data_IF_701727436523
#
_entry.id   IF_701727436523
#
_cell.length_a   1.000
_cell.length_b   1.000
_cell.length_c   1.000
_cell.angle_alpha   90.00
_cell.angle_beta   90.00
_cell.angle_gamma   90.00
#
_symmetry.space_group_name_H-M   'P 1'
#
loop_
_entity.id
_entity.type
_entity.pdbx_description
1 polymer ?
#
# COMPACT_ATOMS: atom_id res chain seq x y z
N UNK A 1 8.38 2.29 -3.21
CA UNK A 1 7.23 2.58 -3.78
C UNK A 1 6.23 1.17 -3.74
N UNK A 2 4.89 1.53 -4.24
CA UNK A 2 3.89 -0.16 -4.62
C UNK A 2 3.44 0.36 -6.02
N UNK A 3 3.08 -0.97 -6.56
CA UNK A 3 2.74 -1.26 -7.79
C UNK A 3 1.42 -1.95 -7.47
N UNK A 4 0.86 -2.07 -8.92
CA UNK A 4 -0.19 -2.34 -8.90
C UNK A 4 -0.68 -2.63 -10.65
N UNK A 5 -1.46 -4.17 -10.58
CA UNK A 5 -1.36 -4.77 -12.09
C UNK A 5 -2.48 -5.08 -12.02
N UNK A 6 -3.18 -4.71 -13.28
CA UNK A 6 -5.14 -5.38 -13.68
C UNK A 6 -5.04 -6.70 -14.50
N UNK A 7 -5.83 -6.93 -14.10
CA UNK A 7 -5.78 -8.78 -14.64
C UNK A 7 -7.40 -8.76 -15.12
N UNK A 8 -7.49 -9.16 -16.47
CA UNK A 8 -8.73 -9.32 -16.99
C UNK A 8 -9.13 -10.72 -16.73
N UNK A 9 -10.45 -11.11 -16.32
CA UNK A 9 -10.40 -12.92 -16.35
C UNK A 9 -11.53 -12.91 -17.30
N UNK A 10 -11.33 -14.42 -17.90
CA UNK A 10 -12.25 -14.74 -18.60
C UNK A 10 -13.48 -15.17 -17.51
N UNK A 11 -14.64 -15.84 -18.17
CA UNK A 11 -15.95 -15.46 -17.50
C UNK A 11 -16.13 -16.53 -16.44
N UNK A 12 -16.56 -16.77 -15.75
CA UNK A 12 -16.10 -17.73 -14.62
C UNK A 12 -15.30 -17.63 -13.54
N UNK A 13 -13.99 -17.51 -14.45
CA UNK A 13 -13.08 -17.62 -13.31
C UNK A 13 -12.69 -16.80 -12.15
N UNK A 14 -13.32 -15.51 -12.12
CA UNK A 14 -13.98 -14.63 -11.33
C UNK A 14 -14.30 -15.19 -9.30
N UNK A 15 -15.64 -16.38 -9.97
CA UNK A 15 -16.05 -17.05 -8.85
C UNK A 15 -15.26 -17.86 -8.06
N UNK A 16 -14.19 -18.39 -8.81
CA UNK A 16 -13.70 -19.54 -8.57
C UNK A 16 -12.15 -18.86 -7.48
N UNK A 17 -11.93 -17.79 -7.95
CA UNK A 17 -10.52 -16.79 -7.74
C UNK A 17 -10.71 -16.36 -6.26
N UNK A 18 -12.40 -15.65 -6.72
CA UNK A 18 -12.70 -14.95 -5.61
C UNK A 18 -14.39 -14.65 -5.23
N UNK A 19 -14.87 -15.80 -4.64
CA UNK A 19 -16.01 -16.44 -4.55
C UNK A 19 -16.63 -15.34 -3.45
N UNK A 20 -16.17 -14.75 -2.37
CA UNK A 20 -16.56 -13.86 -1.93
C UNK A 20 -16.81 -12.25 -2.13
N UNK A 21 -16.58 -11.73 -3.18
CA UNK A 21 -16.03 -10.81 -3.82
C UNK A 21 -15.71 -9.92 -3.22
N UNK A 22 -14.82 -10.46 -2.21
CA UNK A 22 -14.07 -8.66 -1.14
C UNK A 22 -12.89 -9.13 -1.93
N UNK A 23 -12.51 -7.12 -0.91
CA UNK A 23 -11.00 -7.24 -0.63
C UNK A 23 -10.06 -8.02 -0.05
N UNK A 24 -9.46 -8.33 -0.32
CA UNK A 24 -8.00 -9.21 0.52
C UNK A 24 -6.78 -8.64 0.70
N UNK A 25 -6.60 -8.47 2.07
CA UNK A 25 -4.96 -7.93 2.61
C UNK A 25 -4.36 -8.94 2.95
N UNK A 26 -3.38 -9.26 2.92
CA UNK A 26 -2.68 -10.29 3.75
C UNK A 26 -1.78 -9.50 4.34
N UNK A 27 -0.89 -10.68 5.36
CA UNK A 27 -0.87 -10.05 7.02
C UNK A 27 0.78 -9.81 7.25
N UNK A 28 1.37 -9.78 5.76
CA UNK A 28 3.39 -10.14 5.53
C UNK A 28 3.61 -8.74 5.75
N UNK A 29 4.76 -8.30 6.63
CA UNK A 29 5.52 -7.08 6.12
C UNK A 29 5.67 -6.32 4.75
N UNK A 30 5.92 -7.14 3.71
CA UNK A 30 5.76 -6.55 2.67
C UNK A 30 4.31 -7.49 2.13
N UNK A 31 3.46 -6.47 2.06
CA UNK A 31 2.24 -6.65 1.98
C UNK A 31 1.64 -6.93 0.61
N UNK A 32 0.65 -7.95 0.23
CA UNK A 32 0.26 -7.35 -1.09
C UNK A 32 -1.40 -7.14 -0.83
N UNK A 33 -2.55 -6.93 -1.84
CA UNK A 33 -3.47 -7.12 -1.69
C UNK A 33 -4.57 -6.95 -3.29
N UNK A 34 -5.64 -7.35 -2.87
CA UNK A 34 -6.11 -7.37 -4.38
C UNK A 34 -7.63 -7.31 -4.10
N UNK A 35 -8.47 -6.49 -4.89
CA UNK A 35 -9.81 -6.69 -5.07
C UNK A 35 -10.10 -6.55 -6.07
N UNK A 36 -11.56 -7.25 -6.65
CA UNK A 36 -12.37 -7.71 -7.63
C UNK A 36 -12.85 -6.08 -8.18
N UNK A 37 -12.86 -5.81 -9.71
CA UNK A 37 -13.39 -4.20 -10.35
C UNK A 37 -14.87 -4.82 -9.89
N UNK A 38 -15.70 -2.89 -9.80
CA UNK A 38 -17.06 -3.12 -9.33
C UNK A 38 -17.76 -3.88 -11.08
N UNK A 39 -17.27 -4.60 -11.88
CA UNK A 39 -18.06 -5.06 -12.83
C UNK A 39 -17.97 -6.94 -12.70
N UNK A 40 -16.93 -7.49 -11.52
CA UNK A 40 -15.78 -8.26 -11.57
C UNK A 40 -15.57 -9.11 -12.62
N UNK A 41 -15.52 -8.40 -13.60
CA UNK A 41 -14.31 -8.73 -14.89
C UNK A 41 -13.11 -8.63 -14.47
N UNK A 42 -12.61 -8.02 -13.76
CA UNK A 42 -11.31 -7.95 -13.35
C UNK A 42 -10.51 -7.74 -12.21
N UNK A 43 -9.28 -8.49 -11.85
CA UNK A 43 -9.03 -8.21 -10.38
C UNK A 43 -7.68 -7.18 -10.59
N UNK A 44 -7.74 -6.18 -9.62
CA UNK A 44 -6.71 -5.42 -9.10
C UNK A 44 -5.93 -6.27 -8.03
N UNK A 45 -4.42 -6.37 -8.34
CA UNK A 45 -3.57 -6.76 -7.75
C UNK A 45 -2.37 -5.80 -7.35
N UNK A 46 -2.23 -5.45 -6.01
CA UNK A 46 -1.10 -4.47 -5.50
C UNK A 46 -0.32 -5.32 -4.60
N UNK A 47 1.00 -5.02 -4.88
CA UNK A 47 1.88 -5.47 -3.70
C UNK A 47 3.57 -4.31 -3.52
N UNK A 48 3.65 -4.15 -2.53
CA UNK A 48 5.09 -3.83 -2.06
C UNK A 48 5.98 -4.43 -3.00
N UNK A 49 6.66 -3.10 -4.25
CA UNK A 49 7.62 -3.88 -5.14
C UNK A 49 8.79 -3.53 -4.32
N UNK A 50 9.39 -3.08 -3.35
CA UNK A 50 10.39 -2.33 -2.97
C UNK A 50 10.88 -0.87 -3.35
N UNK A 51 12.70 -0.94 -3.78
CA UNK A 51 13.01 0.57 -5.38
C UNK A 51 12.58 0.52 -5.93
N UNK A 52 12.42 1.94 -6.67
CA UNK A 52 12.30 1.79 -8.13
C UNK A 52 13.35 1.49 -8.81
N UNK A 53 13.16 0.16 -9.74
CA UNK A 53 14.25 0.09 -10.61
C UNK A 53 13.99 0.34 -12.07
N UNK A 54 12.79 1.31 -12.10
CA UNK A 54 12.50 2.39 -13.15
C UNK A 54 11.77 1.70 -14.29
N UNK A 55 11.91 -0.10 -14.19
CA UNK A 55 11.20 -0.06 -15.27
C UNK A 55 9.55 -1.04 -14.82
N UNK A 56 8.74 -0.83 -15.65
CA UNK A 56 7.23 -1.38 -15.65
C UNK A 56 7.39 -2.81 -15.59
N UNK A 57 8.26 -3.28 -16.72
CA UNK A 57 8.16 -4.87 -17.23
C UNK A 57 8.42 -5.45 -16.25
N UNK A 58 9.93 -5.09 -15.66
CA UNK A 58 10.44 -5.82 -14.19
C UNK A 58 9.28 -5.59 -13.17
N UNK A 59 8.71 -4.71 -12.73
CA UNK A 59 7.35 -4.57 -11.78
C UNK A 59 6.53 -5.66 -12.48
N UNK A 60 5.81 -5.85 -13.50
CA UNK A 60 4.62 -6.41 -13.83
C UNK A 60 5.05 -7.79 -13.66
N UNK A 61 6.68 -8.30 -13.94
CA UNK A 61 6.90 -9.59 -13.39
C UNK A 61 7.13 -9.65 -12.34
N UNK A 62 7.57 -9.21 -11.57
CA UNK A 62 7.42 -9.14 -10.13
C UNK A 62 5.99 -9.58 -9.22
N UNK A 63 4.71 -8.38 -9.82
CA UNK A 63 3.26 -8.60 -9.30
C UNK A 63 2.78 -10.10 -9.78
N UNK A 64 3.27 -10.52 -11.43
CA UNK A 64 2.65 -11.34 -11.41
C UNK A 64 2.97 -12.58 -11.11
N UNK A 65 4.66 -12.99 -10.78
CA UNK A 65 5.27 -13.91 -9.66
C UNK A 65 4.32 -14.05 -8.35
N UNK A 66 4.00 -13.04 -7.47
CA UNK A 66 3.22 -12.62 -6.72
C UNK A 66 1.61 -13.06 -6.77
N UNK A 67 1.16 -12.74 -7.66
CA UNK A 67 -0.47 -13.12 -7.76
C UNK A 67 -0.45 -14.54 -8.37
N UNK A 68 0.69 -15.30 -9.42
CA UNK A 68 0.32 -16.54 -9.27
C UNK A 68 0.99 -17.55 -8.19
N UNK A 69 1.50 -17.24 -7.21
CA UNK A 69 1.86 -17.78 -5.98
C UNK A 69 0.44 -18.09 -4.64
N UNK A 70 -0.19 -16.66 -5.28
CA UNK A 70 -1.63 -16.81 -4.22
C UNK A 70 -2.81 -17.69 -4.96
N UNK A 71 -2.36 -17.29 -6.48
CA UNK A 71 -4.18 -17.50 -7.12
C UNK A 71 -3.17 -18.47 -8.20
N UNK A 72 -2.90 -19.85 -8.60
CA UNK A 72 -2.50 -20.28 -9.24
C UNK A 72 -2.79 -20.32 -10.33
N UNK A 73 -4.39 -19.99 -10.77
CA UNK A 73 -5.84 -20.31 -11.39
C UNK A 73 -5.12 -19.37 -12.71
N UNK A 74 -4.70 -17.86 -12.25
CA UNK A 74 -3.85 -16.96 -13.04
C UNK A 74 -2.92 -17.07 -13.67
N UNK A 75 -2.04 -18.14 -13.84
CA UNK A 75 -1.32 -18.50 -14.17
C UNK A 75 -0.76 -18.11 -15.36
N UNK A 76 -2.14 -18.14 -16.66
CA UNK A 76 -2.09 -17.95 -18.16
C UNK A 76 -2.63 -16.72 -18.33
N UNK A 77 -3.01 -15.70 -17.54
CA UNK A 77 -3.99 -14.83 -17.49
C UNK A 77 -2.60 -13.71 -17.77
N UNK A 78 -3.58 -12.65 -18.90
CA UNK A 78 -2.54 -11.33 -18.95
C UNK A 78 -2.43 -10.50 -18.25
N UNK A 79 -1.45 -9.80 -17.87
CA UNK A 79 -1.75 -8.09 -17.05
C UNK A 79 -1.75 -7.22 -18.43
N UNK A 80 -3.14 -6.31 -18.04
CA UNK A 80 -3.24 -5.41 -18.95
C UNK A 80 -2.84 -4.06 -19.05
N UNK A 81 -2.75 -3.78 -17.49
CA UNK A 81 -2.11 -2.43 -17.05
C UNK A 81 -1.38 -2.77 -15.84
N UNK A 82 -0.35 -1.89 -15.67
CA UNK A 82 1.01 -1.94 -14.51
C UNK A 82 0.82 -0.59 -14.50
N UNK A 83 0.66 0.22 -13.13
CA UNK A 83 1.77 1.45 -12.54
C UNK A 83 2.03 1.08 -11.32
N UNK A 84 2.65 2.21 -10.94
CA UNK A 84 3.27 2.66 -9.68
C UNK A 84 2.99 3.52 -8.67
N UNK A 85 2.70 3.75 -7.72
CA UNK A 85 2.88 4.97 -7.00
C UNK A 85 3.77 5.21 -5.63
N UNK A 86 3.96 6.01 -5.02
CA UNK A 86 5.14 6.12 -3.64
C UNK A 86 4.16 7.01 -2.63
N UNK A 87 4.18 6.24 -1.75
CA UNK A 87 3.55 6.23 -0.49
C UNK A 87 4.34 6.78 0.56
N UNK A 88 3.91 8.15 1.20
CA UNK A 88 4.39 8.81 2.13
C UNK A 88 4.45 8.12 4.04
N UNK A 89 5.86 7.09 4.02
CA UNK A 89 5.77 6.52 5.35
C UNK A 89 6.34 7.43 6.53
N UNK A 90 5.89 7.83 7.51
CA UNK A 90 6.41 7.75 8.90
C UNK A 90 7.40 7.08 9.35
N UNK A 91 8.39 7.53 10.36
CA UNK A 91 9.33 6.29 10.87
C UNK A 91 8.66 6.04 12.22
N UNK A 92 7.08 6.77 12.36
CA UNK A 92 6.26 6.09 13.89
C UNK A 92 5.40 5.17 13.34
N UNK A 93 5.01 5.27 11.69
CA UNK A 93 4.21 5.07 10.64
C UNK A 93 2.23 5.61 11.40
N UNK A 94 2.87 6.74 11.76
CA UNK A 94 1.64 7.86 12.03
C UNK A 94 1.11 8.90 11.50
N UNK A 95 -0.12 9.04 10.90
CA UNK A 95 -0.18 10.64 9.88
C UNK A 95 0.29 12.00 11.42
N UNK A 96 1.07 12.78 10.09
CA UNK A 96 1.38 13.86 11.20
C UNK A 96 0.65 15.21 10.46
N UNK A 97 0.03 15.57 11.37
CA UNK A 97 -0.73 17.31 10.31
C UNK A 97 0.11 18.18 11.42
N UNK A 98 0.11 19.54 10.43
CA UNK A 98 0.60 20.71 11.58
C UNK A 98 0.84 21.91 10.49
N UNK A 99 1.36 22.94 10.83
CA UNK A 99 1.54 24.09 10.08
C UNK A 99 3.18 24.35 9.91
N UNK A 100 3.49 24.46 8.77
CA UNK A 100 5.29 25.15 8.63
C UNK A 100 4.86 26.90 9.01
N UNK A 101 6.19 26.89 9.37
CA UNK A 101 6.85 28.31 9.93
C UNK A 101 6.25 29.25 9.08
N UNK A 102 5.66 29.20 7.67
CA UNK A 102 5.74 30.00 6.44
C UNK A 102 4.16 30.12 6.46
N UNK A 103 3.40 29.34 7.08
CA UNK A 103 1.65 29.34 7.44
C UNK A 103 1.24 28.37 6.58
N UNK A 104 2.14 27.57 5.96
CA UNK A 104 1.56 26.17 4.81
C UNK A 104 0.87 25.32 6.65
N UNK A 105 -0.69 25.14 6.13
CA UNK A 105 -1.01 23.95 6.48
C UNK A 105 -0.87 22.07 5.73
N UNK A 106 -0.71 21.43 6.52
CA UNK A 106 0.25 19.92 5.70
C UNK A 106 -0.53 19.01 6.51
N UNK A 107 -1.16 17.78 5.93
CA UNK A 107 -1.50 16.31 6.27
C UNK A 107 -0.58 15.34 5.64
N UNK A 108 -0.32 14.29 6.24
CA UNK A 108 0.80 13.74 5.68
C UNK A 108 1.27 12.35 6.02
N UNK A 109 2.40 11.33 5.71
CA UNK A 109 2.81 10.28 6.69
C UNK A 109 1.31 9.57 6.85
N UNK A 110 0.39 9.03 5.56
CA UNK A 110 -1.18 8.12 6.30
C UNK A 110 -0.14 7.15 6.18
N UNK A 111 0.88 6.34 5.44
CA UNK A 111 0.94 4.94 5.73
C UNK A 111 0.38 4.13 4.89
N UNK A 112 -0.47 4.43 3.64
CA UNK A 112 -1.08 3.04 2.76
C UNK A 112 -2.87 3.43 3.21
N UNK A 113 -2.98 4.20 4.45
CA UNK A 113 -4.23 4.70 4.62
C UNK A 113 -4.55 5.95 4.38
N UNK A 114 -4.45 6.65 2.91
CA UNK A 114 -4.27 8.01 2.27
C UNK A 114 -5.87 8.41 2.10
N UNK A 115 -7.04 7.02 1.94
CA UNK A 115 -7.71 7.52 1.50
C UNK A 115 -8.70 7.83 2.56
N UNK A 116 -9.17 7.14 3.68
CA UNK A 116 -9.69 7.79 4.83
C UNK A 116 -8.81 8.53 5.57
N UNK A 117 -7.99 8.92 6.08
CA UNK A 117 -7.01 9.53 6.78
C UNK A 117 -7.02 11.17 6.46
N UNK A 118 -6.78 11.15 4.81
CA UNK A 118 -7.06 12.48 3.77
C UNK A 118 -8.05 13.15 3.83
N UNK A 119 -9.19 12.34 3.93
CA UNK A 119 -10.37 12.69 4.01
C UNK A 119 -10.57 13.60 5.48
N UNK A 120 -10.04 12.69 6.68
CA UNK A 120 -10.27 13.24 8.02
C UNK A 120 -9.96 14.11 8.15
N UNK A 121 -8.59 14.60 8.12
CA UNK A 121 -7.42 15.65 8.13
C UNK A 121 -7.48 16.72 7.45
N UNK A 122 -8.34 16.14 5.81
CA UNK A 122 -8.74 17.63 4.94
C UNK A 122 -9.55 17.91 6.09
N UNK A 123 -10.66 17.63 6.24
CA UNK A 123 -11.78 18.34 6.90
C UNK A 123 -10.66 19.25 8.05
N UNK A 124 -10.33 18.52 9.01
CA UNK A 124 -10.00 18.74 10.32
C UNK A 124 -8.93 20.29 9.83
N UNK A 125 -8.11 20.16 9.12
CA UNK A 125 -7.54 21.38 7.75
C UNK A 125 -8.49 22.77 7.93
N UNK A 126 -9.40 22.31 7.26
CA UNK A 126 -10.59 23.28 6.55
C UNK A 126 -10.87 23.93 7.30
N UNK A 127 -11.61 23.20 8.68
CA UNK A 127 -12.03 23.96 9.81
C UNK A 127 -10.79 24.48 10.56
N UNK A 128 -9.85 24.18 10.76
CA UNK A 128 -8.79 25.32 11.38
C UNK A 128 -8.94 26.61 10.37
N UNK A 129 -8.71 26.53 9.48
CA UNK A 129 -8.76 27.75 8.51
C UNK A 129 -9.66 28.81 8.60
N UNK A 130 -10.81 28.39 9.17
CA UNK A 130 -12.09 28.74 9.21
C UNK A 130 -12.28 29.14 10.74
N UNK A 131 -11.42 29.17 11.73
CA UNK A 131 -10.92 29.40 12.80
C UNK A 131 -12.65 28.31 13.64
N UNK A 132 -12.61 27.20 13.48
CA UNK A 132 -13.93 26.43 13.79
C UNK A 132 -13.17 25.50 14.78
N UNK A 133 -13.34 25.20 15.99
CA UNK A 133 -12.92 24.09 16.88
C UNK A 133 -13.11 23.27 16.40
N UNK A 134 -14.07 22.80 15.43
CA UNK A 134 -13.91 21.35 14.91
C UNK A 134 -12.61 20.65 14.54
N UNK A 135 -11.61 21.92 14.28
CA UNK A 135 -10.66 21.63 13.59
C UNK A 135 -9.54 21.09 14.49
N UNK A 136 -9.62 20.95 15.81
CA UNK A 136 -8.64 20.91 16.90
C UNK A 136 -8.92 19.11 16.87
N UNK A 137 -7.45 18.88 16.67
CA UNK A 137 -7.22 17.75 17.10
C UNK A 137 -5.86 16.52 17.66
N UNK A 138 -5.76 16.00 18.01
CA UNK A 138 -4.56 15.41 19.51
C UNK A 138 -3.15 15.59 18.06
N UNK A 139 -3.72 15.22 16.75
CA UNK A 139 -2.95 14.80 15.78
C UNK A 139 -1.99 16.26 15.66
N UNK A 140 -2.19 17.43 15.73
CA UNK A 140 -1.86 18.82 15.41
C UNK A 140 -0.33 19.06 16.27
N UNK A 141 0.39 19.20 15.12
CA UNK A 141 1.52 19.48 16.13
C UNK A 141 3.12 18.44 16.50
N UNK A 142 2.24 17.26 16.16
CA UNK A 142 3.32 16.37 16.47
C UNK A 142 4.57 16.17 16.05
N UNK A 143 5.66 16.14 15.94
CA UNK A 143 6.87 16.41 15.96
C UNK A 143 7.38 15.13 14.74
N UNK A 144 8.04 15.17 13.51
CA UNK A 144 8.15 14.46 13.01
C UNK A 144 9.62 13.39 13.75
N UNK A 145 9.30 12.10 13.71
CA UNK A 145 10.83 11.41 14.57
C UNK A 145 11.52 11.55 13.17
N UNK A 146 12.78 11.30 13.51
CA UNK A 146 13.82 11.15 12.44
C UNK A 146 15.06 9.98 13.45
N UNK A 147 15.98 10.07 12.09
CA UNK A 147 16.90 9.29 12.35
C UNK A 147 18.09 9.91 12.49
N UNK A 148 18.93 10.01 13.24
CA UNK A 148 20.67 10.31 12.89
C UNK A 148 20.86 9.83 11.87
N UNK A 149 22.06 10.31 10.65
CA UNK A 149 22.32 11.15 9.28
C UNK A 149 21.30 10.76 8.10
N UNK A 150 19.61 10.89 8.50
CA UNK A 150 18.46 11.05 7.85
C UNK A 150 18.23 12.20 7.04
N UNK A 151 18.79 12.04 5.83
CA UNK A 151 18.62 13.60 5.05
C UNK A 151 17.37 13.78 3.96
N UNK A 152 16.43 12.97 4.06
CA UNK A 152 15.57 12.54 3.35
C UNK A 152 15.69 11.28 2.37
N UNK A 153 16.64 10.87 2.34
CA UNK A 153 17.06 9.76 1.37
C UNK A 153 17.15 8.58 2.20
N UNK A 154 15.98 7.53 2.38
CA UNK A 154 16.26 6.03 3.03
C UNK A 154 17.24 5.34 2.48
N UNK A 155 18.39 5.54 2.13
CA UNK A 155 19.77 4.50 1.95
C UNK A 155 19.46 3.44 2.60
N UNK A 156 19.07 3.08 3.49
CA UNK A 156 18.65 1.44 4.34
C UNK A 156 17.91 0.71 3.46
N UNK A 157 16.97 1.11 3.33
CA UNK A 157 15.35 0.99 2.78
C UNK A 157 15.87 -0.33 1.87
N UNK A 158 16.73 -0.59 0.97
CA UNK A 158 16.87 -1.65 0.27
C UNK A 158 17.36 -3.25 0.82
N UNK A 159 17.92 -2.85 1.85
CA UNK A 159 18.53 -3.80 2.83
C UNK A 159 17.16 -4.07 3.81
N UNK A 160 16.60 -3.37 4.36
CA UNK A 160 15.43 -3.48 5.11
C UNK A 160 14.44 -4.33 4.41
N UNK A 161 13.98 -3.93 3.36
CA UNK A 161 13.40 -4.91 2.25
C UNK A 161 13.88 -5.98 2.10
N UNK A 162 14.85 -6.12 2.02
CA UNK A 162 15.44 -7.68 1.68
C UNK A 162 15.27 -8.32 2.86
N UNK A 163 15.53 -7.88 4.18
CA UNK A 163 15.47 -8.45 5.41
C UNK A 163 14.03 -9.13 6.14
N UNK A 164 13.17 -8.62 5.42
CA UNK A 164 11.74 -8.66 5.74
C UNK A 164 11.25 -9.26 4.90
N UNK A 165 11.62 -9.38 3.82
CA UNK A 165 11.00 -10.64 2.51
C UNK A 165 12.02 -12.13 2.83
N UNK A 166 12.84 -11.81 3.75
CA UNK A 166 13.46 -13.24 4.39
C UNK A 166 12.76 -13.99 5.42
N UNK A 167 12.49 -12.58 6.45
CA UNK A 167 11.07 -13.23 7.34
C UNK A 167 10.11 -13.94 6.89
N UNK A 168 9.40 -12.50 6.05
CA UNK A 168 8.51 -12.93 5.62
C UNK A 168 8.12 -14.13 4.46
N UNK A 169 9.21 -15.06 4.14
CA UNK A 169 9.19 -16.47 3.93
C UNK A 169 9.43 -17.12 4.75
N UNK A 170 10.22 -17.20 5.57
CA UNK A 170 10.50 -17.71 6.76
C UNK A 170 9.31 -18.04 7.84
N UNK A 171 8.17 -16.75 8.13
CA UNK A 171 6.99 -16.73 8.51
C UNK A 171 6.10 -17.94 7.48
N UNK A 172 5.85 -17.72 6.47
CA UNK A 172 5.13 -18.86 5.76
C UNK A 172 4.80 -20.07 5.65
N UNK A 173 6.39 -20.69 6.37
CA UNK A 173 6.25 -21.78 6.85
C UNK A 173 5.29 -22.53 7.88
N UNK A 174 4.07 -22.08 8.45
CA UNK A 174 4.05 -22.55 9.43
C UNK A 174 2.16 -22.45 9.13
N UNK A 175 1.65 -21.96 8.47
CA UNK A 175 -0.08 -21.79 8.13
C UNK A 175 -0.19 -21.82 7.22
N UNK A 176 -0.70 -22.72 6.00
CA UNK A 176 -1.89 -22.72 5.00
C UNK A 176 -2.74 -23.36 6.12
N UNK A 177 -3.64 -23.03 6.92
CA UNK A 177 -5.26 -23.52 7.01
C UNK A 177 -5.90 -23.93 5.84
N UNK A 178 -5.96 -24.99 5.45
CA UNK A 178 -6.77 -25.31 4.58
C UNK A 178 -8.35 -25.83 5.36
N UNK A 179 -8.63 -24.49 4.99
CA UNK A 179 -10.20 -24.90 5.83
C UNK A 179 -11.08 -26.28 4.45
N UNK A 180 -11.10 -26.85 5.03
CA UNK A 180 -12.08 -28.02 4.52
C UNK A 180 -13.58 -27.57 4.03
#
# INVERSE_FOLDING_TARGET
>A
GMALAVVSLEDGLMKDVKPSGRAVLDSKTNIFWDRPTPDDKRIIFGARTGHDDGDLRITAKKLRDLMVMVYPQLAETKISHVWRGVMGFSFDHLPHTGQTRDGVYFATGFCGSGLPLGTYFGQKVGHKLVGNPEGETEWWNHGFPTWPFYNGNPWWLPAYIRWTDFNDRRGSCGHIVRSG
#
